data_IF_971201536339
#
_entry.id   IF_971201536339
#
_cell.length_a   1.000
_cell.length_b   1.000
_cell.length_c   1.000
_cell.angle_alpha   90.00
_cell.angle_beta   90.00
_cell.angle_gamma   90.00
#
_symmetry.space_group_name_H-M   'P 1'
#
loop_
_entity.id
_entity.type
_entity.pdbx_description
1 polymer ?
#
# COMPACT_ATOMS: atom_id res chain seq x y z
N UNK A 1 -25.59 3.30 -12.04
CA UNK A 1 -24.01 2.95 -11.15
C UNK A 1 -23.15 2.68 -11.78
N UNK A 2 -21.77 3.07 -11.42
CA UNK A 2 -20.73 2.68 -11.94
C UNK A 2 -20.04 1.19 -11.80
N UNK A 3 -20.27 0.33 -12.37
CA UNK A 3 -19.87 -0.80 -12.14
C UNK A 3 -18.51 -0.75 -11.33
N UNK A 4 -18.85 -1.22 -10.12
CA UNK A 4 -17.88 -0.92 -9.26
C UNK A 4 -16.87 -2.89 -9.24
N UNK A 5 -15.81 -2.39 -9.66
CA UNK A 5 -15.09 -3.50 -10.29
C UNK A 5 -13.27 -3.02 -10.29
N UNK A 6 -12.56 -3.86 -9.39
CA UNK A 6 -10.64 -3.93 -8.92
C UNK A 6 -10.70 -3.75 -10.50
N UNK A 7 -9.64 -2.95 -11.21
CA UNK A 7 -9.10 -3.60 -11.85
C UNK A 7 -7.37 -4.00 -11.21
N UNK A 8 -7.31 -5.31 -10.98
CA UNK A 8 -6.26 -5.94 -10.88
C UNK A 8 -4.82 -5.03 -11.49
N UNK A 9 -4.86 -5.00 -13.07
CA UNK A 9 -3.60 -4.12 -13.61
C UNK A 9 -3.22 -3.23 -12.91
N UNK A 10 -4.20 -2.22 -13.27
CA UNK A 10 -4.32 -0.94 -13.19
C UNK A 10 -3.62 -1.17 -11.63
N UNK A 11 -3.99 -1.49 -10.40
CA UNK A 11 -3.58 -1.83 -9.00
C UNK A 11 -2.18 -2.04 -8.98
N UNK A 12 -2.06 -2.99 -9.66
CA UNK A 12 -0.36 -3.47 -9.72
C UNK A 12 0.46 -2.21 -10.41
N UNK A 13 -0.11 -1.94 -11.46
CA UNK A 13 0.81 -0.42 -11.75
C UNK A 13 1.03 0.86 -10.74
N UNK A 14 0.26 0.91 -10.15
CA UNK A 14 0.14 1.82 -9.23
C UNK A 14 1.19 1.43 -7.78
N UNK A 15 1.30 0.46 -7.66
CA UNK A 15 1.93 -0.23 -6.41
C UNK A 15 3.38 -0.24 -7.05
N UNK A 16 4.08 -0.82 -8.22
CA UNK A 16 5.44 -0.80 -8.56
C UNK A 16 5.61 0.47 -9.38
N UNK A 17 5.15 1.49 -9.80
CA UNK A 17 5.21 2.86 -9.41
C UNK A 17 5.76 3.76 -8.03
N UNK A 18 4.58 3.51 -6.51
CA UNK A 18 5.00 3.82 -5.90
C UNK A 18 6.07 2.89 -4.57
N UNK A 19 6.42 1.57 -5.34
CA UNK A 19 7.99 1.31 -4.69
C UNK A 19 8.79 1.13 -5.79
N UNK A 20 8.81 2.37 -6.62
CA UNK A 20 10.27 2.56 -7.77
C UNK A 20 10.13 4.10 -6.74
N UNK A 21 9.07 4.90 -6.73
CA UNK A 21 9.35 6.19 -5.87
C UNK A 21 9.98 6.06 -4.43
N UNK A 22 9.45 4.81 -3.46
CA UNK A 22 9.66 4.21 -2.40
C UNK A 22 11.45 4.28 -2.87
N UNK A 23 12.06 3.66 -3.17
CA UNK A 23 13.34 3.32 -3.78
C UNK A 23 14.17 4.68 -3.97
N UNK A 24 13.75 5.38 -4.83
CA UNK A 24 14.39 6.99 -4.78
C UNK A 24 14.02 7.92 -4.01
N UNK A 25 13.09 7.65 -2.94
CA UNK A 25 13.17 8.71 -1.85
C UNK A 25 14.12 8.05 -0.87
N UNK A 26 14.44 7.02 -0.70
CA UNK A 26 15.14 5.92 0.28
C UNK A 26 16.71 6.56 -0.29
N UNK A 27 17.11 6.19 -1.28
CA UNK A 27 18.85 5.98 -2.39
C UNK A 27 18.95 7.99 -2.28
N UNK A 28 17.84 9.12 -2.05
CA UNK A 28 17.91 10.62 -2.35
C UNK A 28 18.30 10.50 -0.99
N UNK A 29 17.83 10.31 0.29
CA UNK A 29 18.41 9.94 1.31
C UNK A 29 19.39 9.49 1.96
N UNK A 30 20.70 9.35 1.15
CA UNK A 30 21.34 8.36 1.90
C UNK A 30 21.55 8.73 3.37
N UNK A 31 22.28 8.32 3.65
CA UNK A 31 23.15 8.31 5.10
C UNK A 31 24.48 9.36 5.00
N UNK A 32 25.13 8.84 3.54
CA UNK A 32 26.03 9.04 2.60
C UNK A 32 25.79 10.81 2.68
N UNK A 33 25.12 11.84 1.95
CA UNK A 33 24.41 12.90 2.10
C UNK A 33 24.69 13.69 3.55
N UNK A 34 23.98 13.38 4.62
CA UNK A 34 23.85 13.20 5.66
C UNK A 34 25.43 13.74 6.31
N UNK A 35 26.15 12.32 6.28
CA UNK A 35 27.36 12.79 7.04
C UNK A 35 27.85 13.64 6.59
N UNK A 36 28.27 13.98 4.48
CA UNK A 36 28.91 14.98 4.11
C UNK A 36 28.36 16.16 4.70
N UNK A 37 27.21 16.57 5.18
CA UNK A 37 26.64 17.65 5.31
C UNK A 37 27.65 17.97 6.67
N UNK A 38 27.32 16.59 8.07
CA UNK A 38 27.98 16.72 9.36
C UNK A 38 29.70 17.38 8.94
N UNK A 39 30.28 16.20 8.20
CA UNK A 39 32.19 16.82 8.34
C UNK A 39 31.88 18.41 7.38
N UNK A 40 31.37 18.94 6.45
CA UNK A 40 31.42 20.38 6.55
C UNK A 40 31.07 21.36 8.02
N UNK A 41 30.51 20.43 8.53
CA UNK A 41 29.90 21.60 9.62
C UNK A 41 31.27 21.50 11.05
N UNK A 42 31.88 20.39 11.24
CA UNK A 42 32.90 20.08 12.04
C UNK A 42 33.92 21.02 11.64
N UNK A 43 34.13 21.26 10.83
CA UNK A 43 35.30 22.78 10.23
C UNK A 43 35.37 23.85 10.83
N UNK A 44 33.62 24.27 11.09
CA UNK A 44 33.72 25.49 12.28
C UNK A 44 33.64 25.35 13.61
N UNK A 45 34.87 25.70 13.96
CA UNK A 45 34.74 24.89 15.57
C UNK A 45 34.67 26.19 17.14
N UNK A 46 34.16 25.96 17.76
CA UNK A 46 34.26 26.42 19.26
C UNK A 46 33.24 27.64 19.07
N UNK A 47 33.21 28.60 18.34
CA UNK A 47 32.23 29.83 18.76
C UNK A 47 30.62 29.68 17.40
N UNK A 48 30.96 28.34 17.32
CA UNK A 48 29.48 28.15 16.28
C UNK A 48 28.96 26.46 17.19
N UNK A 49 29.27 26.56 18.10
CA UNK A 49 28.96 25.14 18.75
C UNK A 49 27.60 24.73 18.84
N UNK A 50 26.67 25.46 19.31
CA UNK A 50 25.14 25.78 18.76
C UNK A 50 24.40 25.00 17.33
N UNK A 51 25.45 25.25 16.51
CA UNK A 51 24.78 25.33 15.29
C UNK A 51 24.76 24.02 14.41
N UNK A 52 26.25 23.54 14.67
CA UNK A 52 26.06 21.78 14.61
C UNK A 52 25.20 21.16 15.42
N UNK A 53 24.89 21.51 16.69
CA UNK A 53 24.24 20.57 17.04
C UNK A 53 22.47 20.75 17.23
N UNK A 54 22.52 22.05 16.52
CA UNK A 54 20.56 22.30 16.40
C UNK A 54 20.60 21.60 15.10
N UNK A 55 21.76 21.63 14.56
CA UNK A 55 21.33 20.64 12.76
C UNK A 55 21.37 19.51 13.21
N UNK A 56 22.43 18.75 13.88
CA UNK A 56 22.18 17.34 14.28
C UNK A 56 20.94 17.07 14.32
N UNK A 57 20.25 17.80 15.83
CA UNK A 57 19.11 17.25 16.21
C UNK A 57 18.03 17.55 15.07
N UNK A 58 18.02 18.35 14.18
CA UNK A 58 17.00 19.00 13.07
C UNK A 58 17.20 17.27 11.92
N UNK A 59 18.72 16.64 11.59
CA UNK A 59 19.17 16.05 10.99
C UNK A 59 18.25 14.86 11.22
N UNK A 60 18.54 14.34 12.39
CA UNK A 60 17.58 12.96 12.93
C UNK A 60 16.36 12.68 13.08
N UNK A 61 15.73 14.24 13.47
CA UNK A 61 14.53 14.46 13.16
C UNK A 61 14.13 14.33 11.59
N UNK A 62 14.76 14.44 11.15
CA UNK A 62 14.39 14.43 9.62
C UNK A 62 14.16 13.03 8.78
N UNK A 63 15.80 11.94 9.88
CA UNK A 63 15.83 10.47 9.38
C UNK A 63 14.86 9.82 9.92
N UNK A 64 14.31 10.21 10.79
CA UNK A 64 13.28 9.41 11.93
C UNK A 64 11.75 9.79 11.40
N UNK A 65 11.46 10.99 10.78
CA UNK A 65 10.41 11.21 9.94
C UNK A 65 10.46 10.23 8.36
N UNK A 66 11.64 10.38 7.54
CA UNK A 66 11.52 10.04 6.16
C UNK A 66 11.72 8.04 6.59
N UNK A 67 12.17 7.65 7.96
CA UNK A 67 11.81 6.46 8.26
C UNK A 67 10.06 5.72 8.32
N UNK A 68 9.79 7.11 8.86
CA UNK A 68 8.35 6.64 9.14
C UNK A 68 7.32 6.75 7.89
N UNK A 69 7.79 7.39 6.92
CA UNK A 69 7.50 7.60 5.81
C UNK A 69 7.33 6.80 5.15
N UNK A 70 8.20 5.90 5.19
CA UNK A 70 8.81 4.56 3.85
C UNK A 70 7.33 3.30 4.93
N UNK A 71 7.77 3.27 6.37
CA UNK A 71 6.95 2.22 6.79
C UNK A 71 5.43 2.69 6.44
N UNK A 72 4.78 3.73 6.11
CA UNK A 72 3.66 4.17 5.45
C UNK A 72 3.02 3.61 4.56
N UNK A 73 4.34 4.01 3.39
CA UNK A 73 4.41 3.83 2.58
C UNK A 73 4.08 1.77 2.19
N UNK A 74 4.87 1.47 3.04
CA UNK A 74 4.98 0.15 2.62
C UNK A 74 3.88 -0.62 3.38
N UNK A 75 3.50 -0.23 4.72
CA UNK A 75 2.22 -0.55 5.13
C UNK A 75 0.68 -0.39 4.06
N UNK A 76 1.13 0.64 3.49
CA UNK A 76 -0.49 0.69 2.40
C UNK A 76 -0.26 -0.49 1.52
N UNK A 77 1.29 -0.34 0.49
CA UNK A 77 1.41 -1.08 -0.35
C UNK A 77 0.88 -2.71 -0.32
N UNK A 78 1.31 -2.82 1.18
CA UNK A 78 1.03 -4.66 1.53
C UNK A 78 -0.50 -4.01 1.86
N UNK A 79 -1.10 -3.54 2.69
CA UNK A 79 -2.60 -3.34 2.79
C UNK A 79 -4.01 -3.81 1.53
N UNK A 80 -2.91 -2.43 0.46
CA UNK A 80 -3.71 -2.15 -0.95
C UNK A 80 -3.64 -4.01 -1.72
N UNK A 81 -2.47 -4.72 -1.60
CA UNK A 81 -2.11 -5.42 -1.99
C UNK A 81 -3.19 -6.87 -1.75
N UNK A 82 -3.33 -7.09 -0.26
CA UNK A 82 -4.15 -7.77 0.34
C UNK A 82 -5.47 -7.57 0.46
N UNK A 83 -6.01 -6.12 0.54
CA UNK A 83 -7.16 -6.22 -0.03
C UNK A 83 -8.02 -6.52 -1.15
N UNK A 84 -6.90 -6.13 -2.62
CA UNK A 84 -7.40 -7.02 -3.82
C UNK A 84 -7.23 -8.09 -3.77
N UNK A 85 -6.05 -8.69 -3.10
CA UNK A 85 -6.86 -10.55 -3.07
C UNK A 85 -7.73 -10.69 -2.81
N UNK A 86 -8.07 -9.97 -1.59
CA UNK A 86 -9.11 -10.76 -0.85
C UNK A 86 -10.57 -10.60 -1.41
N UNK A 87 -10.32 -9.35 -2.42
CA UNK A 87 -11.61 -8.76 -3.17
C UNK A 87 -11.73 -10.29 -4.17
N UNK A 88 -10.72 -11.02 -5.22
CA UNK A 88 -10.30 -11.81 -6.17
C UNK A 88 -11.15 -13.03 -5.53
N UNK A 89 -10.92 -13.52 -4.54
CA UNK A 89 -10.74 -14.77 -3.73
C UNK A 89 -12.24 -14.54 -3.21
N UNK A 90 -12.77 -13.10 -2.57
CA UNK A 90 -14.27 -13.55 -2.66
C UNK A 90 -15.30 -13.84 -3.77
N UNK A 91 -14.72 -13.07 -4.62
CA UNK A 91 -15.40 -13.37 -6.13
C UNK A 91 -15.66 -14.60 -6.80
N UNK A 92 -14.63 -15.27 -6.48
CA UNK A 92 -14.33 -16.96 -6.79
C UNK A 92 -15.14 -17.71 -6.27
N UNK A 93 -15.08 -17.54 -4.92
CA UNK A 93 -15.78 -18.34 -3.60
C UNK A 93 -17.36 -17.64 -4.20
N UNK A 94 -18.20 -16.41 -4.18
CA UNK A 94 -19.23 -16.04 -4.61
C UNK A 94 -19.82 -16.81 -5.67
N UNK A 95 -18.89 -16.94 -7.04
CA UNK A 95 -19.34 -17.49 -8.32
C UNK A 95 -19.32 -19.34 -7.88
N UNK A 96 -18.60 -19.73 -7.23
CA UNK A 96 -18.70 -21.14 -6.65
C UNK A 96 -19.81 -21.86 -6.03
N UNK A 97 -20.05 -20.71 -5.42
CA UNK A 97 -21.60 -20.79 -4.13
C UNK A 97 -22.54 -20.50 -5.00
N UNK A 98 -22.49 -19.61 -6.89
CA UNK A 98 -23.69 -19.88 -7.26
C UNK A 98 -23.93 -21.03 -8.33
N UNK A 99 -22.97 -21.28 -8.92
CA UNK A 99 -22.10 -22.78 -9.52
C UNK A 99 -23.26 -23.69 -8.76
N UNK A 100 -22.86 -23.98 -7.52
CA UNK A 100 -22.95 -24.92 -6.92
C UNK A 100 -24.42 -24.89 -6.42
N UNK A 101 -24.98 -23.91 -6.45
CA UNK A 101 -26.44 -23.78 -6.36
C UNK A 101 -27.12 -23.43 -7.79
N UNK A 102 -27.06 -23.24 -8.41
CA UNK A 102 -27.61 -24.13 -9.94
C UNK A 102 -27.37 -25.34 -9.73
N UNK A 103 -26.40 -25.82 -9.49
CA UNK A 103 -26.61 -27.54 -10.21
C UNK A 103 -27.88 -28.18 -8.66
N UNK A 104 -27.83 -27.65 -7.70
CA UNK A 104 -28.66 -28.08 -6.43
C UNK A 104 -30.09 -27.97 -7.19
N UNK A 105 -30.41 -26.29 -7.46
CA UNK A 105 -31.56 -26.53 -8.43
C UNK A 105 -31.80 -26.89 -9.23
N UNK A 106 -31.11 -26.99 -10.47
CA UNK A 106 -31.24 -28.24 -11.78
C UNK A 106 -31.90 -29.64 -11.13
N UNK A 107 -31.05 -30.10 -9.94
CA UNK A 107 -31.51 -31.34 -9.45
C UNK A 107 -32.64 -31.61 -8.62
N UNK A 108 -32.87 -30.34 -8.31
CA UNK A 108 -34.40 -30.42 -6.97
C UNK A 108 -35.36 -29.95 -7.54
N UNK A 109 -35.13 -29.16 -8.63
CA UNK A 109 -36.10 -27.90 -8.73
C UNK A 109 -36.48 -27.05 -7.86
N UNK A 110 -35.15 -26.62 -6.58
CA UNK A 110 -35.60 -25.93 -5.84
C UNK A 110 -34.76 -24.54 -6.34
N UNK A 111 -35.37 -23.64 -6.13
CA UNK A 111 -34.99 -22.14 -6.88
C UNK A 111 -34.62 -20.99 -5.42
N UNK A 112 -34.88 -21.64 -4.30
CA UNK A 112 -35.27 -20.46 -3.54
C UNK A 112 -33.72 -19.91 -2.55
N UNK A 113 -32.88 -20.37 -2.64
CA UNK A 113 -31.75 -19.69 -3.10
C UNK A 113 -31.94 -18.31 -4.08
N UNK A 114 -32.22 -18.67 -5.30
CA UNK A 114 -31.92 -17.56 -6.46
C UNK A 114 -32.72 -16.85 -6.14
N UNK A 115 -33.80 -16.53 -5.40
CA UNK A 115 -35.38 -16.12 -5.26
C UNK A 115 -34.99 -15.14 -4.11
N UNK A 116 -34.09 -15.69 -2.84
CA UNK A 116 -33.26 -15.07 -1.68
C UNK A 116 -32.31 -13.82 -1.87
N UNK A 117 -31.41 -14.40 -3.01
CA UNK A 117 -30.23 -13.43 -3.04
C UNK A 117 -29.65 -12.84 -4.39
N UNK A 118 -30.61 -13.34 -5.56
CA UNK A 118 -30.83 -12.65 -6.87
C UNK A 118 -31.36 -11.35 -6.53
N UNK A 119 -31.13 -10.41 -7.04
CA UNK A 119 -31.30 -9.08 -6.86
C UNK A 119 -32.22 -8.98 -8.64
N UNK A 120 -33.81 -9.55 -8.57
CA UNK A 120 -34.82 -9.13 -9.32
C UNK A 120 -34.54 -10.26 -10.23
N UNK A 121 -35.92 -11.16 -10.62
CA UNK A 121 -35.70 -12.09 -11.59
C UNK A 121 -36.29 -11.12 -12.83
N UNK A 122 -35.91 -12.05 -14.25
CA UNK A 122 -36.84 -11.65 -15.58
C UNK A 122 -35.74 -10.64 -15.82
#
# INVERSE_FOLDING_TARGET
MSTWRIDHLSVQQVLQQVSSSQEELSSSVSEQAVTTAFDGLTWGSLLTQPVPQALDAVLAQYQTNLEAIGNRISAGMVGVGNATMAYRAGQEDMAATVQQQMHHAADTGDFTFFEQHGQGGA
#
